data_IF_934304643162
#
_entry.id   IF_934304643162
#
_cell.length_a   1.000
_cell.length_b   1.000
_cell.length_c   1.000
_cell.angle_alpha   90.00
_cell.angle_beta   90.00
_cell.angle_gamma   90.00
#
_symmetry.space_group_name_H-M   'P 1'
#
loop_
_entity.id
_entity.type
_entity.pdbx_description
1 polymer ?
#
# COMPACT_ATOMS: atom_id res chain seq x y z
N UNK A 1 68.91 -27.61 -27.13
CA UNK A 1 67.22 -27.03 -26.38
C UNK A 1 66.40 -26.11 -27.36
N UNK A 2 65.82 -26.59 -27.62
CA UNK A 2 64.87 -25.93 -28.82
C UNK A 2 63.99 -25.19 -28.09
N UNK A 3 63.58 -24.03 -27.72
CA UNK A 3 62.80 -22.67 -26.96
C UNK A 3 61.83 -22.75 -28.53
N UNK A 4 60.38 -23.29 -28.30
CA UNK A 4 59.41 -23.23 -29.29
C UNK A 4 58.63 -21.53 -28.36
N UNK A 5 58.51 -20.57 -28.84
CA UNK A 5 58.15 -19.31 -29.00
C UNK A 5 56.48 -19.64 -29.15
N UNK A 6 55.80 -19.66 -27.97
CA UNK A 6 54.78 -19.71 -28.14
C UNK A 6 53.83 -18.21 -28.57
N UNK A 7 53.68 -18.41 -30.17
CA UNK A 7 53.23 -17.26 -30.96
C UNK A 7 51.60 -17.12 -30.31
N UNK A 8 51.53 -15.99 -29.26
CA UNK A 8 50.39 -15.29 -28.88
C UNK A 8 49.48 -14.78 -29.49
N UNK A 9 49.18 -15.81 -30.61
CA UNK A 9 47.85 -15.32 -31.41
C UNK A 9 46.39 -14.71 -30.63
N UNK A 10 46.39 -13.18 -30.31
CA UNK A 10 45.18 -12.67 -30.06
C UNK A 10 44.04 -12.50 -31.27
N UNK A 11 43.42 -13.46 -31.23
CA UNK A 11 42.32 -13.25 -32.41
C UNK A 11 42.17 -11.77 -32.63
N UNK A 12 41.63 -10.96 -33.62
CA UNK A 12 41.20 -10.09 -34.31
C UNK A 12 40.03 -9.99 -33.86
N UNK A 13 39.90 -8.73 -33.08
CA UNK A 13 37.93 -8.03 -31.97
C UNK A 13 37.68 -7.99 -33.21
N UNK A 14 36.31 -8.62 -34.06
CA UNK A 14 35.81 -7.74 -34.84
C UNK A 14 34.94 -6.31 -34.59
N UNK A 15 35.66 -5.43 -34.90
CA UNK A 15 35.24 -3.93 -34.96
C UNK A 15 33.44 -3.91 -35.38
N UNK A 16 32.99 -4.18 -36.06
CA UNK A 16 31.84 -4.51 -36.87
C UNK A 16 30.86 -5.21 -36.00
N UNK A 17 30.92 -6.51 -35.45
CA UNK A 17 30.22 -7.08 -34.60
C UNK A 17 30.04 -5.94 -33.38
N UNK A 18 31.48 -5.32 -32.89
CA UNK A 18 31.29 -4.36 -31.45
C UNK A 18 30.62 -3.48 -32.02
N UNK A 19 30.59 -2.50 -33.44
CA UNK A 19 29.59 -1.52 -33.37
C UNK A 19 28.46 -1.92 -33.13
N UNK A 20 27.83 -3.15 -33.88
CA UNK A 20 26.41 -3.28 -34.31
C UNK A 20 25.88 -3.62 -32.46
N UNK A 21 26.59 -4.21 -32.06
CA UNK A 21 26.29 -4.36 -30.55
C UNK A 21 26.04 -3.04 -29.77
N UNK A 22 26.53 -2.01 -30.04
CA UNK A 22 26.86 -0.81 -29.42
C UNK A 22 25.46 -0.26 -29.68
N UNK A 23 25.46 0.06 -31.19
CA UNK A 23 23.74 0.52 -31.70
C UNK A 23 22.35 -0.21 -31.45
N UNK A 24 22.39 -1.55 -31.14
CA UNK A 24 21.59 -2.43 -30.61
C UNK A 24 21.32 -2.05 -28.79
N UNK A 25 22.32 -1.85 -27.95
CA UNK A 25 22.36 -1.78 -27.00
C UNK A 25 22.01 0.09 -26.60
N UNK A 26 22.52 0.95 -27.78
CA UNK A 26 22.07 2.11 -27.30
C UNK A 26 20.09 2.52 -27.73
N UNK A 27 20.39 1.45 -28.29
CA UNK A 27 18.64 1.21 -29.20
C UNK A 27 17.76 0.81 -27.67
N UNK A 28 18.02 0.07 -27.01
CA UNK A 28 17.73 -0.58 -26.05
C UNK A 28 17.44 0.15 -24.86
N UNK A 29 18.85 0.68 -24.53
CA UNK A 29 18.62 2.00 -23.49
C UNK A 29 17.58 2.83 -23.42
N UNK A 30 17.26 3.42 -24.97
CA UNK A 30 16.33 4.50 -25.82
C UNK A 30 15.01 4.14 -25.02
N UNK A 31 14.95 3.04 -25.69
CA UNK A 31 13.30 1.97 -25.18
C UNK A 31 13.44 2.17 -23.97
N UNK A 32 14.36 1.47 -22.96
CA UNK A 32 14.06 1.73 -21.38
C UNK A 32 13.74 3.01 -20.63
N UNK A 33 14.53 4.11 -21.14
CA UNK A 33 13.86 5.36 -20.85
C UNK A 33 12.99 5.63 -21.07
N UNK A 34 11.99 5.55 -22.62
CA UNK A 34 10.67 6.07 -22.83
C UNK A 34 10.12 4.95 -22.08
N UNK A 35 10.22 3.79 -21.76
CA UNK A 35 9.49 2.68 -20.65
C UNK A 35 9.04 3.24 -18.90
N UNK A 36 10.26 3.83 -19.04
CA UNK A 36 10.26 4.03 -17.59
C UNK A 36 9.81 5.47 -17.23
N UNK A 37 9.30 6.79 -18.25
CA UNK A 37 8.97 7.77 -18.46
C UNK A 37 7.03 7.28 -18.69
N UNK A 38 6.96 6.48 -19.14
CA UNK A 38 5.18 5.71 -19.65
C UNK A 38 5.01 5.61 -18.43
N UNK A 39 5.72 4.44 -17.53
CA UNK A 39 5.31 3.80 -16.31
C UNK A 39 5.47 5.16 -15.19
N UNK A 40 6.42 6.04 -15.09
CA UNK A 40 6.10 7.36 -14.21
C UNK A 40 5.02 8.16 -14.67
N UNK A 41 4.67 8.48 -15.73
CA UNK A 41 3.65 9.57 -16.49
C UNK A 41 2.06 8.38 -15.49
N UNK A 42 1.81 7.10 -16.11
CA UNK A 42 0.73 6.08 -15.49
C UNK A 42 1.04 5.87 -14.10
N UNK A 43 1.82 6.12 -12.57
CA UNK A 43 1.82 6.05 -12.15
C UNK A 43 1.05 7.14 -11.34
N UNK A 44 1.53 8.65 -11.77
CA UNK A 44 1.23 9.63 -11.19
C UNK A 44 -0.36 9.99 -11.30
N UNK A 45 -0.49 9.49 -13.09
CA UNK A 45 -1.92 9.35 -13.44
C UNK A 45 -3.22 8.79 -12.76
N UNK A 46 -2.60 7.27 -11.90
CA UNK A 46 -3.24 6.11 -10.74
C UNK A 46 -3.26 7.07 -9.82
N UNK A 47 -2.34 7.67 -8.91
CA UNK A 47 -2.54 8.51 -7.81
C UNK A 47 -3.34 9.78 -7.64
N UNK A 48 -3.75 10.50 -8.77
CA UNK A 48 -4.31 11.37 -9.10
C UNK A 48 -6.11 10.95 -9.06
N UNK A 49 -6.24 9.92 -9.71
CA UNK A 49 -7.53 9.39 -9.78
C UNK A 49 -7.80 8.52 -8.62
N UNK A 50 -7.22 7.61 -7.91
CA UNK A 50 -7.62 7.67 -6.45
C UNK A 50 -7.68 8.49 -5.28
N UNK A 51 -7.05 9.09 -5.46
CA UNK A 51 -6.74 10.37 -4.34
C UNK A 51 -8.42 11.19 -5.09
N UNK A 52 -8.73 11.31 -6.34
CA UNK A 52 -10.17 11.76 -6.58
C UNK A 52 -11.02 11.01 -5.88
N UNK A 53 -11.32 9.83 -6.18
CA UNK A 53 -12.47 8.95 -5.95
C UNK A 53 -12.22 8.56 -4.30
N UNK A 54 -10.86 8.69 -3.32
CA UNK A 54 -11.08 9.05 -2.05
C UNK A 54 -11.73 10.13 -1.83
N UNK A 55 -11.16 11.40 -2.49
CA UNK A 55 -12.26 12.76 -1.97
C UNK A 55 -13.35 12.77 -2.25
N UNK A 56 -14.28 12.08 -3.07
CA UNK A 56 -15.29 12.33 -3.44
C UNK A 56 -16.54 11.00 -2.97
N UNK A 57 -15.87 9.72 -2.55
CA UNK A 57 -16.30 8.85 -1.27
C UNK A 57 -16.74 9.66 -0.09
N UNK A 58 -15.36 10.46 0.10
CA UNK A 58 -15.52 10.74 1.79
C UNK A 58 -16.34 11.63 1.75
N UNK A 59 -16.77 12.70 0.62
CA UNK A 59 -17.62 14.07 0.90
C UNK A 59 -18.92 13.13 0.86
N UNK A 60 -19.36 11.76 0.20
CA UNK A 60 -20.41 11.11 -0.16
C UNK A 60 -21.05 10.67 1.17
N UNK A 61 -20.03 10.21 2.07
CA UNK A 61 -20.37 9.44 3.10
C UNK A 61 -20.38 10.48 4.68
N UNK A 62 -19.59 11.43 4.13
CA UNK A 62 -20.01 12.44 5.23
C UNK A 62 -21.36 13.06 4.92
N UNK A 63 -21.86 13.67 3.98
CA UNK A 63 -23.15 14.23 3.68
C UNK A 63 -24.11 13.02 3.97
N UNK A 64 -23.95 11.55 3.81
CA UNK A 64 -24.78 10.42 4.19
C UNK A 64 -24.87 10.43 5.81
N UNK A 65 -23.71 10.68 6.91
CA UNK A 65 -24.13 10.74 7.90
C UNK A 65 -24.25 11.92 8.77
N UNK A 66 -24.01 12.88 7.87
CA UNK A 66 -24.68 14.35 8.39
C UNK A 66 -26.21 14.19 8.13
N UNK A 67 -26.73 13.66 7.33
CA UNK A 67 -28.54 13.57 7.50
C UNK A 67 -28.86 12.33 8.01
N UNK A 68 -28.48 11.58 8.32
CA UNK A 68 -28.63 10.67 9.21
C UNK A 68 -28.80 11.25 10.39
N UNK A 69 -27.98 12.18 10.72
CA UNK A 69 -27.86 12.69 12.57
C UNK A 69 -28.72 13.88 12.60
N UNK A 70 -29.71 14.57 11.45
CA UNK A 70 -29.70 15.57 11.36
C UNK A 70 -31.33 14.70 11.37
N UNK A 71 -31.71 13.95 11.29
CA UNK A 71 -33.25 12.77 10.96
C UNK A 71 -32.96 12.20 12.48
N UNK A 72 -31.87 11.42 13.32
CA UNK A 72 -31.99 11.07 14.36
C UNK A 72 -31.87 11.80 15.68
N UNK A 73 -31.55 13.32 15.27
CA UNK A 73 -31.55 14.29 16.51
C UNK A 73 -30.06 13.41 16.99
N UNK A 74 -29.02 12.93 16.41
CA UNK A 74 -27.71 13.12 16.81
C UNK A 74 -26.62 13.99 16.62
N UNK A 75 -26.14 14.45 17.93
CA UNK A 75 -25.62 15.73 17.74
C UNK A 75 -24.34 15.01 16.59
N UNK A 76 -23.06 15.93 15.85
CA UNK A 76 -22.23 16.27 15.34
C UNK A 76 -21.52 14.81 15.87
N UNK A 77 -20.69 14.00 15.20
CA UNK A 77 -19.46 13.03 15.30
C UNK A 77 -18.26 14.08 15.52
N UNK A 78 -17.65 14.14 16.74
CA UNK A 78 -16.60 14.70 17.07
C UNK A 78 -15.49 13.83 16.52
N UNK A 79 -14.56 13.96 15.42
CA UNK A 79 -13.58 13.42 15.49
C UNK A 79 -12.74 13.56 16.39
N UNK A 80 -12.67 11.87 17.17
CA UNK A 80 -11.51 11.97 18.35
C UNK A 80 -10.24 10.99 18.10
N UNK A 81 -10.44 10.88 16.67
CA UNK A 81 -9.52 9.77 16.25
C UNK A 81 -7.96 10.45 15.51
N UNK A 82 -7.00 10.60 16.53
CA UNK A 82 -5.55 11.15 16.53
C UNK A 82 -5.43 9.86 15.52
N UNK A 83 -4.49 9.68 14.46
CA UNK A 83 -4.01 8.82 14.06
C UNK A 83 -2.49 8.26 14.61
N UNK A 84 -3.03 7.04 15.05
CA UNK A 84 -2.17 6.60 15.93
C UNK A 84 -0.52 5.86 15.20
N UNK A 85 0.08 6.60 15.28
CA UNK A 85 1.15 6.82 14.72
C UNK A 85 2.23 5.48 15.79
N UNK A 86 1.68 4.31 16.08
CA UNK A 86 1.66 3.12 16.60
C UNK A 86 3.65 3.09 15.94
N UNK A 87 4.45 3.50 15.97
CA UNK A 87 6.19 2.99 15.57
C UNK A 87 6.22 1.70 16.29
N UNK A 88 5.69 0.49 15.41
CA UNK A 88 6.74 -0.73 15.90
C UNK A 88 7.91 -1.10 15.56
N UNK A 89 8.74 -0.36 17.04
CA UNK A 89 10.07 -0.85 17.54
C UNK A 89 10.37 -1.46 18.20
N UNK A 90 10.38 -2.91 18.36
CA UNK A 90 10.55 -4.49 19.16
C UNK A 90 11.47 -4.12 20.48
N UNK A 91 10.66 -4.68 21.66
CA UNK A 91 11.20 -5.63 22.26
C UNK A 91 12.04 -5.16 23.16
N UNK A 92 12.42 -4.70 24.63
CA UNK A 92 13.15 -4.83 25.52
C UNK A 92 12.64 -5.12 27.09
N UNK A 93 12.39 -6.34 27.39
CA UNK A 93 12.48 -7.25 28.16
C UNK A 93 13.49 -6.86 29.31
N UNK A 94 12.93 -6.27 30.74
CA UNK A 94 13.70 -6.55 32.23
C UNK A 94 12.83 -6.39 33.10
N UNK A 95 12.16 -7.94 33.74
CA UNK A 95 11.88 -8.13 35.11
C UNK A 95 12.20 -7.13 36.27
N UNK A 96 11.33 -7.22 37.52
CA UNK A 96 11.60 -6.51 38.63
C UNK A 96 10.16 -6.60 39.44
N UNK A 97 9.57 -6.92 40.04
CA UNK A 97 9.17 -7.42 41.32
C UNK A 97 7.62 -7.52 42.27
N UNK A 98 7.82 -7.98 43.08
CA UNK A 98 6.00 -8.72 43.42
C UNK A 98 5.41 -7.47 44.37
N UNK A 99 3.76 -7.71 44.10
CA UNK A 99 3.08 -7.00 45.05
C UNK A 99 1.42 -6.79 44.61
N UNK A 100 0.61 -7.46 45.52
CA UNK A 100 -0.68 -7.98 45.31
C UNK A 100 -1.60 -7.25 45.08
N UNK A 101 -2.26 -6.87 44.27
CA UNK A 101 -3.29 -5.69 43.57
C UNK A 101 -4.32 -6.00 43.21
N UNK A 102 -5.67 -7.00 43.80
CA UNK A 102 -6.87 -7.16 43.69
C UNK A 102 -7.61 -6.59 42.70
N UNK A 103 -8.21 -7.81 41.89
CA UNK A 103 -8.62 -7.98 40.38
C UNK A 103 -10.39 -6.87 41.01
N UNK A 104 -10.14 -6.15 40.35
CA UNK A 104 -11.84 -5.83 39.72
C UNK A 104 -12.08 -5.41 38.31
N UNK A 105 -12.48 -6.66 37.50
CA UNK A 105 -13.25 -6.43 36.97
C UNK A 105 -15.09 -6.15 37.26
N UNK A 106 -15.70 -4.91 37.01
CA UNK A 106 -17.08 -5.47 36.54
C UNK A 106 -17.65 -4.25 35.70
N UNK A 107 -18.10 -5.29 34.50
CA UNK A 107 -19.08 -4.42 33.20
C UNK A 107 -19.49 -4.59 31.93
N UNK A 108 -19.24 -6.23 32.12
CA UNK A 108 -19.62 -6.33 30.98
C UNK A 108 -21.58 -6.96 31.34
N UNK A 109 -21.91 -5.97 30.85
CA UNK A 109 -23.19 -5.93 30.26
C UNK A 109 -23.41 -7.10 28.62
N UNK A 110 -23.65 -8.02 28.71
CA UNK A 110 -24.15 -8.98 27.97
C UNK A 110 -25.53 -8.56 27.48
N UNK A 111 -25.20 -7.77 26.49
CA UNK A 111 -26.69 -7.82 25.12
C UNK A 111 -26.59 -9.68 24.49
N UNK A 112 -27.72 -10.11 25.24
CA UNK A 112 -28.28 -11.24 24.21
C UNK A 112 -29.12 -10.64 23.49
N UNK A 113 -28.29 -10.96 22.14
CA UNK A 113 -29.16 -10.37 20.84
C UNK A 113 -30.08 -11.63 20.65
N UNK A 114 -30.80 -12.43 20.58
CA UNK A 114 -31.39 -13.69 20.05
C UNK A 114 -31.29 -13.62 18.31
N UNK A 115 -30.82 -14.59 18.03
CA UNK A 115 -30.42 -14.85 16.69
C UNK A 115 -32.27 -15.41 16.69
N UNK A 116 -33.09 -14.42 15.79
CA UNK A 116 -34.12 -15.26 14.59
C UNK A 116 -34.08 -15.09 13.35
N UNK A 117 -33.71 -16.86 13.01
CA UNK A 117 -33.63 -16.43 11.41
C UNK A 117 -34.47 -15.89 10.32
N UNK A 118 -34.04 -15.29 9.25
CA UNK A 118 -34.77 -14.98 8.29
C UNK A 118 -35.79 -14.60 7.95
N UNK A 119 -36.37 -13.22 7.44
CA UNK A 119 -36.33 -12.58 5.75
C UNK A 119 -35.77 -11.91 5.35
N UNK A 120 -35.29 -12.39 3.96
CA UNK A 120 -34.99 -11.70 2.96
C UNK A 120 -35.32 -10.11 2.25
N UNK A 121 -34.84 -9.13 3.15
CA UNK A 121 -34.94 -7.81 2.12
C UNK A 121 -34.36 -7.50 0.97
N UNK A 122 -34.01 -7.64 -0.10
CA UNK A 122 -33.52 -7.20 -1.21
C UNK A 122 -32.65 -5.91 -1.11
N UNK A 123 -31.45 -5.83 -0.62
CA UNK A 123 -30.38 -4.64 -1.03
C UNK A 123 -30.81 -3.96 -2.58
N UNK A 124 -31.19 -3.38 -3.07
CA UNK A 124 -31.23 -2.33 -4.32
C UNK A 124 -30.59 -1.35 -3.87
N UNK A 125 -29.25 -1.35 -4.85
CA UNK A 125 -28.90 -0.44 -4.98
C UNK A 125 -28.91 0.26 -6.35
N UNK A 126 -29.36 2.13 -5.88
CA UNK A 126 -29.43 2.34 -7.00
C UNK A 126 -27.70 3.16 -7.13
N UNK A 127 -27.54 2.90 -7.83
CA UNK A 127 -26.44 3.88 -8.66
C UNK A 127 -26.42 5.32 -8.62
#
# INVERSE_FOLDING_TARGET
MSSTEKENTTEPVDKEAVRKLIDELEGKLKSLYTLSDEVNRGILESEDALKSLREKRVKLITARLDRIFQQWNIGPLTSNHQPSTQNQSQSQNQNQGPGPGLGQVPGSSLAQTQTGNNQQGQFESPW
#
